data_IF_191200621281
#
_entry.id   IF_191200621281
#
_cell.length_a   1.000
_cell.length_b   1.000
_cell.length_c   1.000
_cell.angle_alpha   90.00
_cell.angle_beta   90.00
_cell.angle_gamma   90.00
#
_symmetry.space_group_name_H-M   'P 1'
#
loop_
_entity.id
_entity.type
_entity.pdbx_description
1 polymer ?
#
# COMPACT_ATOMS: atom_id res chain seq x y z
N UNK A 1 29.11 22.51 -1.44
CA UNK A 1 28.72 22.72 -0.54
C UNK A 1 27.49 21.61 -0.23
N UNK A 2 27.63 20.71 0.65
CA UNK A 2 25.84 19.65 0.41
C UNK A 2 25.05 20.29 0.89
N UNK A 3 24.00 20.39 0.32
CA UNK A 3 22.99 21.17 1.22
C UNK A 3 21.36 20.02 1.51
N UNK A 4 22.07 18.67 1.40
CA UNK A 4 20.55 17.55 1.89
C UNK A 4 21.77 15.98 2.38
N UNK A 5 21.35 15.97 3.60
CA UNK A 5 21.44 14.80 4.12
C UNK A 5 20.62 13.53 3.53
N UNK A 6 21.21 12.82 2.72
CA UNK A 6 19.96 11.80 1.66
C UNK A 6 20.43 10.71 2.50
N UNK A 7 19.05 10.26 2.77
CA UNK A 7 18.69 8.80 3.42
C UNK A 7 18.60 7.82 2.35
N UNK A 8 19.91 6.87 2.48
CA UNK A 8 19.87 5.82 1.27
C UNK A 8 18.59 4.59 1.83
N UNK A 9 18.49 3.72 0.97
CA UNK A 9 17.84 2.62 0.72
C UNK A 9 19.06 1.55 0.75
N UNK A 10 19.52 0.62 1.63
CA UNK A 10 20.16 -0.21 1.28
C UNK A 10 19.78 -1.00 0.25
N UNK A 11 20.77 -1.58 -1.03
CA UNK A 11 20.24 -2.11 -2.10
C UNK A 11 20.04 -3.61 -1.74
N UNK A 12 18.96 -4.22 -2.31
CA UNK A 12 18.56 -5.42 -1.88
C UNK A 12 19.63 -6.27 -2.62
N UNK A 13 19.74 -7.50 -2.32
CA UNK A 13 20.45 -8.45 -3.08
C UNK A 13 19.24 -8.73 -3.96
N UNK A 14 18.65 -9.41 -3.01
CA UNK A 14 17.37 -10.02 -4.05
C UNK A 14 16.51 -9.06 -4.61
N UNK A 15 16.13 -8.98 -6.50
CA UNK A 15 15.42 -7.90 -6.84
C UNK A 15 14.11 -7.90 -7.65
N UNK A 16 13.27 -7.29 -7.53
CA UNK A 16 12.04 -7.61 -8.22
C UNK A 16 11.72 -7.71 -9.49
N UNK A 17 11.36 -8.41 -10.31
CA UNK A 17 11.90 -9.17 -11.61
C UNK A 17 10.14 -8.32 -12.05
N UNK A 18 10.38 -8.49 -13.36
CA UNK A 18 9.11 -8.09 -14.36
C UNK A 18 7.56 -8.64 -14.14
N UNK A 19 8.10 -9.93 -13.90
CA UNK A 19 6.70 -11.06 -13.38
C UNK A 19 6.30 -11.37 -12.37
N UNK A 20 7.51 -10.64 -11.55
CA UNK A 20 6.86 -10.62 -9.66
C UNK A 20 5.54 -9.99 -9.82
N UNK A 21 4.74 -11.02 -8.42
CA UNK A 21 3.59 -10.23 -7.79
C UNK A 21 3.94 -9.30 -6.59
N UNK A 22 3.41 -8.38 -6.66
CA UNK A 22 3.65 -7.64 -5.37
C UNK A 22 2.22 -7.15 -4.64
N UNK A 23 2.39 -7.73 -3.43
CA UNK A 23 1.09 -7.47 -2.73
C UNK A 23 1.64 -5.88 -1.85
N UNK A 24 0.32 -5.15 -1.24
CA UNK A 24 0.78 -4.32 -0.73
C UNK A 24 -0.31 -4.10 0.26
N UNK A 25 -0.22 -3.49 1.85
CA UNK A 25 -1.61 -3.11 2.37
C UNK A 25 -0.55 -1.83 3.38
N UNK A 26 -1.67 -1.24 3.71
CA UNK A 26 -1.48 0.00 4.88
C UNK A 26 -2.35 1.34 4.60
N UNK A 27 -1.62 2.15 5.10
CA UNK A 27 -1.79 3.70 4.71
C UNK A 27 -2.10 3.84 3.26
N UNK A 28 -2.55 5.15 3.08
CA UNK A 28 -3.15 5.24 1.72
C UNK A 28 -1.90 5.72 0.92
N UNK A 29 -0.66 6.08 1.40
CA UNK A 29 1.14 5.71 0.86
C UNK A 29 1.04 4.81 0.34
N UNK A 30 0.58 3.63 0.91
CA UNK A 30 0.95 2.13 0.01
C UNK A 30 0.10 2.30 -1.23
N UNK A 31 -1.14 2.83 -1.11
CA UNK A 31 -1.47 3.11 -2.24
C UNK A 31 -1.12 3.81 -3.76
N UNK A 32 -0.49 4.94 -2.95
CA UNK A 32 0.41 5.83 -3.86
C UNK A 32 1.45 5.17 -4.54
N UNK A 33 2.12 4.18 -3.67
CA UNK A 33 3.11 3.60 -4.26
C UNK A 33 2.80 2.12 -4.90
N UNK A 34 1.52 1.64 -4.91
CA UNK A 34 1.09 0.34 -5.26
C UNK A 34 0.56 1.34 -7.02
N UNK A 35 -0.15 2.67 -6.86
CA UNK A 35 -0.48 3.26 -8.50
C UNK A 35 0.74 3.25 -9.11
N UNK A 36 1.81 3.56 -8.73
CA UNK A 36 3.29 3.70 -9.27
C UNK A 36 3.82 2.34 -10.16
N UNK A 37 3.43 1.40 -9.16
CA UNK A 37 3.97 -0.05 -9.58
C UNK A 37 3.01 -0.80 -10.67
N UNK A 38 1.90 -0.52 -10.57
CA UNK A 38 0.66 -0.79 -11.56
C UNK A 38 0.79 0.12 -12.82
N UNK A 39 1.21 1.22 -12.88
CA UNK A 39 1.48 2.61 -13.88
C UNK A 39 2.57 1.98 -14.77
N UNK A 40 3.39 1.08 -13.98
CA UNK A 40 4.64 0.61 -14.40
C UNK A 40 4.05 -0.93 -15.26
N UNK A 41 3.20 -1.16 -15.15
CA UNK A 41 2.64 -2.63 -15.75
C UNK A 41 3.25 -3.87 -14.78
N UNK A 42 3.63 -3.65 -13.33
CA UNK A 42 3.77 -4.82 -12.76
C UNK A 42 2.28 -5.31 -12.35
N UNK A 43 2.64 -6.81 -11.95
CA UNK A 43 1.61 -7.26 -11.18
C UNK A 43 1.41 -7.26 -9.42
N UNK A 44 -0.05 -5.95 -9.51
CA UNK A 44 -0.05 -5.38 -7.80
C UNK A 44 -1.55 -5.53 -7.63
N UNK A 45 -1.60 -6.31 -6.21
CA UNK A 45 -2.88 -5.84 -5.36
C UNK A 45 -2.84 -4.94 -4.13
N UNK A 46 -3.36 -4.30 -4.32
CA UNK A 46 -3.25 -3.21 -2.83
C UNK A 46 -4.90 -3.31 -1.81
N UNK A 47 -4.34 -3.37 -0.38
CA UNK A 47 -5.84 -2.98 0.49
C UNK A 47 -7.01 -3.84 -0.36
N UNK A 48 -7.02 -4.97 0.21
CA UNK A 48 -7.85 -5.77 -0.06
C UNK A 48 -9.35 -5.54 1.17
N UNK A 49 -8.90 -4.65 1.90
CA UNK A 49 -9.71 -4.11 3.25
C UNK A 49 -9.96 -2.54 3.28
N UNK A 50 -9.43 -2.22 2.09
CA UNK A 50 -9.44 -0.89 2.06
C UNK A 50 -7.93 -0.03 3.06
N UNK A 51 -7.64 1.07 2.74
CA UNK A 51 -6.84 1.77 3.79
C UNK A 51 -7.10 1.39 5.08
N UNK A 52 -5.62 0.95 6.08
CA UNK A 52 -5.92 0.53 7.30
C UNK A 52 -4.36 1.06 7.48
N UNK A 53 -4.45 1.44 9.01
CA UNK A 53 -2.94 2.07 9.26
C UNK A 53 -2.42 1.35 10.84
N UNK A 54 -2.74 0.69 11.62
CA UNK A 54 -2.29 0.03 12.45
C UNK A 54 -1.73 -1.31 12.64
N UNK A 55 -0.77 -1.69 13.00
CA UNK A 55 -0.19 -3.12 12.88
C UNK A 55 -1.03 -4.29 13.36
N UNK A 56 -2.68 -3.86 14.55
CA UNK A 56 -3.30 -4.72 15.17
C UNK A 56 -4.12 -4.64 13.51
N UNK A 57 -4.74 -4.18 13.01
CA UNK A 57 -5.65 -3.99 12.17
C UNK A 57 -5.19 -4.54 11.18
N UNK A 58 -4.19 -4.85 10.48
CA UNK A 58 -3.23 -5.48 9.60
C UNK A 58 -2.90 -6.87 9.78
N UNK A 59 -2.21 -7.28 11.28
CA UNK A 59 -2.42 -8.53 11.31
C UNK A 59 -3.35 -9.50 11.37
N UNK A 60 -4.67 -8.40 11.42
CA UNK A 60 -5.84 -9.50 11.94
C UNK A 60 -6.56 -9.46 10.07
N UNK A 61 -6.25 -8.42 8.65
CA UNK A 61 -6.31 -8.44 7.74
C UNK A 61 -5.75 -9.29 7.07
N UNK A 62 -4.50 -9.79 7.36
CA UNK A 62 -3.64 -10.91 7.05
C UNK A 62 -3.97 -12.52 7.33
N UNK A 63 -4.20 -12.34 8.77
CA UNK A 63 -5.06 -13.39 9.15
C UNK A 63 -6.28 -13.87 8.67
N UNK A 64 -6.90 -13.38 8.47
CA UNK A 64 -8.01 -13.18 7.25
C UNK A 64 -7.90 -13.68 6.12
N UNK A 65 -7.04 -13.13 5.26
CA UNK A 65 -6.69 -13.77 4.12
C UNK A 65 -6.04 -15.02 3.73
N UNK A 66 -5.17 -15.22 5.21
CA UNK A 66 -4.40 -16.17 5.32
C UNK A 66 -5.65 -17.64 5.55
N UNK A 67 -6.16 -17.21 6.55
CA UNK A 67 -7.46 -18.46 7.10
C UNK A 67 -8.53 -18.57 5.69
N UNK A 68 -8.43 -17.40 4.59
CA UNK A 68 -9.55 -17.30 4.20
C UNK A 68 -11.23 -17.18 4.72
N UNK A 69 -10.77 -16.77 5.54
CA UNK A 69 -12.08 -16.02 6.88
C UNK A 69 -13.04 -15.41 6.18
N UNK A 70 -14.19 -15.69 5.31
CA UNK A 70 -14.77 -14.78 5.06
C UNK A 70 -16.14 -14.03 5.92
N UNK A 71 -16.71 -12.67 5.90
CA UNK A 71 -17.61 -12.51 6.84
C UNK A 71 -18.55 -12.86 6.63
N UNK A 72 -19.39 -12.66 7.66
CA UNK A 72 -21.14 -12.92 7.78
C UNK A 72 -21.28 -11.47 8.23
N UNK A 73 -23.21 -11.92 8.10
CA UNK A 73 -24.13 -10.63 8.43
C UNK A 73 -23.93 -10.27 9.66
N UNK A 74 -23.79 -11.50 10.66
CA UNK A 74 -23.47 -10.95 11.92
C UNK A 74 -21.97 -9.48 12.69
N UNK A 75 -21.80 -9.77 12.14
CA UNK A 75 -19.91 -9.44 12.17
C UNK A 75 -20.12 -7.13 11.13
N UNK A 76 -21.28 -7.42 10.68
CA UNK A 76 -21.50 -6.30 10.26
C UNK A 76 -22.45 -5.13 11.48
N UNK A 77 -22.42 -3.97 10.58
CA UNK A 77 -23.02 -2.78 12.32
C UNK A 77 -23.93 -1.97 10.70
N UNK A 78 -24.57 -1.29 11.48
CA UNK A 78 -25.84 -0.40 10.67
C UNK A 78 -25.69 0.85 10.88
N UNK A 79 -25.12 1.70 10.17
CA UNK A 79 -24.81 3.20 10.61
C UNK A 79 -25.48 4.24 8.98
N UNK A 80 -25.86 4.97 9.54
CA UNK A 80 -26.66 6.29 8.34
C UNK A 80 -27.28 5.01 7.40
N UNK A 81 -27.88 4.35 7.57
CA UNK A 81 -28.57 3.76 6.08
C UNK A 81 -27.60 3.11 5.55
N UNK A 82 -26.19 2.62 5.55
CA UNK A 82 -25.35 1.40 5.33
C UNK A 82 -24.83 0.56 6.17
N UNK A 83 -24.75 -0.96 5.55
CA UNK A 83 -24.09 -1.92 5.99
C UNK A 83 -22.38 -1.59 6.24
N UNK A 84 -21.70 -1.62 7.58
CA UNK A 84 -20.02 -1.31 7.36
C UNK A 84 -19.61 -2.72 7.97
N UNK A 85 -18.41 -2.75 7.95
CA UNK A 85 -17.48 -3.11 8.72
C UNK A 85 -16.42 -2.57 9.57
N UNK A 86 -16.37 -2.29 10.77
CA UNK A 86 -15.25 -1.98 11.59
C UNK A 86 -13.77 -2.30 11.14
N UNK A 87 -13.61 -3.32 10.03
CA UNK A 87 -12.28 -4.26 9.49
C UNK A 87 -11.60 -3.21 8.53
N UNK A 88 -13.01 -2.40 7.87
CA UNK A 88 -12.88 -1.99 6.77
C UNK A 88 -12.51 -0.66 6.40
N UNK A 89 -12.07 -0.27 5.29
CA UNK A 89 -12.39 1.15 4.55
C UNK A 89 -13.94 1.86 4.68
N UNK A 90 -14.26 3.16 4.45
CA UNK A 90 -15.90 3.58 4.48
C UNK A 90 -15.64 3.40 3.07
N UNK A 91 -15.00 3.12 2.44
CA UNK A 91 -15.31 2.49 0.40
C UNK A 91 -16.41 1.00 0.06
N UNK A 92 -16.41 0.74 1.20
CA UNK A 92 -16.53 -0.61 1.13
C UNK A 92 -18.33 -0.60 1.96
N UNK A 93 -18.68 -0.06 2.03
CA UNK A 93 -19.79 0.51 3.01
C UNK A 93 -20.75 0.35 1.82
N UNK A 94 -22.00 -0.26 1.87
CA UNK A 94 -23.22 -0.55 1.01
C UNK A 94 -24.36 -0.34 1.48
N UNK A 95 -25.15 0.03 1.14
CA UNK A 95 -27.05 -0.07 1.34
C UNK A 95 -27.66 -1.22 1.72
N UNK A 96 -27.37 -2.49 1.11
CA UNK A 96 -27.71 -3.82 1.26
C UNK A 96 -26.54 -4.63 1.79
N UNK A 97 -26.91 -5.95 3.17
CA UNK A 97 -26.26 -6.55 3.53
C UNK A 97 -25.55 -7.17 2.53
N UNK A 98 -26.11 -8.06 1.59
CA UNK A 98 -25.35 -8.85 0.29
C UNK A 98 -24.34 -8.27 -0.62
N UNK A 99 -24.54 -7.15 -1.01
CA UNK A 99 -23.80 -5.77 -1.53
C UNK A 99 -22.55 -5.25 -0.84
N UNK A 100 -22.86 -5.08 0.81
CA UNK A 100 -21.56 -5.06 1.54
C UNK A 100 -20.47 -6.49 1.59
N UNK A 101 -21.15 -7.59 1.61
CA UNK A 101 -20.63 -8.97 1.93
C UNK A 101 -19.60 -9.39 0.21
N UNK A 102 -20.40 -9.16 -0.77
CA UNK A 102 -19.88 -9.56 -1.92
C UNK A 102 -18.80 -8.37 -2.14
N UNK A 103 -18.59 -7.27 -1.87
CA UNK A 103 -17.58 -6.83 -2.18
C UNK A 103 -16.08 -6.95 -1.02
N UNK A 104 -16.71 -7.24 0.49
CA UNK A 104 -15.64 -7.60 1.22
C UNK A 104 -15.21 -8.78 1.04
N UNK A 105 -15.87 -9.76 0.93
CA UNK A 105 -15.45 -11.16 0.37
C UNK A 105 -14.91 -11.12 -0.92
N UNK A 106 -15.02 -10.87 -1.36
CA UNK A 106 -14.37 -10.64 -2.73
C UNK A 106 -13.06 -10.16 -2.65
N UNK A 107 -12.96 -8.81 -1.90
CA UNK A 107 -11.87 -9.01 -1.61
C UNK A 107 -10.61 -9.84 -0.73
N UNK A 108 -11.06 -10.63 -0.13
CA UNK A 108 -10.90 -11.39 1.02
C UNK A 108 -9.90 -12.62 -0.46
N UNK A 109 -10.83 -13.29 -1.40
CA UNK A 109 -11.13 -13.96 -2.53
C UNK A 109 -9.59 -13.78 -3.19
N UNK A 110 -10.04 -12.41 -3.73
CA UNK A 110 -8.47 -11.75 -4.44
C UNK A 110 -7.07 -11.62 -3.56
N UNK A 111 -7.14 -11.20 -2.91
CA UNK A 111 -6.19 -11.06 -1.39
C UNK A 111 -5.68 -12.58 -1.69
N UNK A 112 -5.90 -13.41 -0.93
CA UNK A 112 -5.94 -14.81 -0.70
C UNK A 112 -5.30 -15.28 -1.74
N UNK A 113 -5.82 -15.57 -3.27
CA UNK A 113 -5.30 -15.91 -4.15
C UNK A 113 -3.81 -15.39 -4.52
N UNK A 114 -4.10 -14.09 -4.96
CA UNK A 114 -2.91 -13.22 -5.25
C UNK A 114 -1.65 -13.28 -4.14
N UNK A 115 -1.63 -13.50 -2.71
CA UNK A 115 -0.58 -14.10 -1.65
C UNK A 115 0.03 -15.45 -2.19
N UNK A 116 -0.76 -16.09 -2.28
CA UNK A 116 -0.29 -17.49 -2.80
C UNK A 116 1.17 -17.43 -3.61
N UNK A 117 0.82 -16.63 -4.59
CA UNK A 117 1.75 -16.44 -5.60
C UNK A 117 2.61 -15.24 -5.60
N UNK A 118 2.65 -14.33 -4.35
CA UNK A 118 3.80 -13.25 -4.29
C UNK A 118 5.10 -13.63 -3.94
N UNK A 119 5.59 -13.04 -4.33
CA UNK A 119 7.06 -12.81 -4.46
C UNK A 119 7.34 -11.67 -3.26
N UNK A 120 6.34 -10.51 -3.41
CA UNK A 120 7.01 -9.73 -2.10
C UNK A 120 5.65 -8.94 -1.79
N UNK A 121 5.35 -8.76 -0.28
CA UNK A 121 4.83 -8.16 0.30
C UNK A 121 5.34 -6.73 1.17
N UNK A 122 4.66 -5.55 0.67
CA UNK A 122 5.07 -4.33 1.01
C UNK A 122 3.75 -3.67 2.44
N UNK A 123 4.25 -3.42 3.75
CA UNK A 123 3.65 -3.27 4.64
C UNK A 123 3.87 -1.85 5.14
N UNK A 124 2.73 -0.71 5.17
CA UNK A 124 3.30 0.81 5.30
C UNK A 124 2.48 1.35 6.50
N UNK A 125 2.78 1.17 7.40
CA UNK A 125 1.84 1.88 9.06
C UNK A 125 1.78 3.07 8.97
N UNK A 126 0.32 3.35 9.15
CA UNK A 126 0.16 4.82 9.29
C UNK A 126 0.23 5.40 10.79
N UNK A 127 -0.04 4.92 11.59
CA UNK A 127 -0.30 4.89 13.46
C UNK A 127 -0.72 3.88 13.90
N UNK A 128 0.23 3.84 15.01
CA UNK A 128 -0.14 3.02 16.65
C UNK A 128 -0.88 3.41 17.92
N UNK A 129 -1.47 4.47 16.86
CA UNK A 129 -3.01 4.40 17.63
C UNK A 129 -4.58 3.36 17.37
N UNK A 130 -5.16 2.85 17.93
CA UNK A 130 -5.87 1.67 18.17
C UNK A 130 -7.55 2.22 18.30
N UNK A 131 -8.57 2.49 17.89
CA UNK A 131 -10.16 2.71 18.47
C UNK A 131 -10.38 1.60 18.79
N UNK A 132 -11.14 1.66 20.18
CA UNK A 132 -11.87 0.58 20.53
C UNK A 132 -13.85 0.71 20.53
N UNK A 133 -14.53 0.18 19.70
CA UNK A 133 -15.85 0.39 19.60
C UNK A 133 -16.52 -0.19 20.86
N UNK A 134 -16.79 0.76 21.96
CA UNK A 134 -17.51 0.29 22.81
C UNK A 134 -18.78 -0.63 23.15
N UNK A 135 -19.33 -0.35 22.14
CA UNK A 135 -21.02 -1.02 21.94
C UNK A 135 -20.53 -2.67 21.91
N UNK A 136 -19.37 -3.26 20.77
CA UNK A 136 -19.29 -4.10 20.71
C UNK A 136 -17.74 -4.79 21.42
N UNK A 137 -17.19 -4.04 21.94
CA UNK A 137 -15.70 -4.45 23.19
C UNK A 137 -14.68 -4.75 21.65
N UNK A 138 -15.36 -4.11 20.35
CA UNK A 138 -14.42 -4.88 19.34
C UNK A 138 -13.18 -3.62 18.71
N UNK A 139 -11.79 -4.09 18.98
CA UNK A 139 -10.73 -3.06 17.84
C UNK A 139 -11.03 -2.48 17.01
N UNK A 140 -11.48 -1.61 16.02
CA UNK A 140 -11.53 -0.98 15.06
C UNK A 140 -10.44 -0.56 14.15
N UNK A 141 -10.45 -1.05 12.67
CA UNK A 141 -9.58 -0.50 12.11
C UNK A 141 -10.27 0.79 11.23
N UNK A 142 -11.28 1.30 11.04
CA UNK A 142 -11.90 2.51 10.76
C UNK A 142 -13.28 2.27 11.50
N UNK A 143 -13.28 3.99 11.86
CA UNK A 143 -14.58 4.16 12.86
C UNK A 143 -15.53 4.85 11.61
N UNK A 144 -15.62 4.87 10.50
CA UNK A 144 -16.64 5.18 9.35
C UNK A 144 -17.77 6.53 9.93
N UNK A 145 -17.24 7.34 10.82
CA UNK A 145 -17.24 8.82 11.18
C UNK A 145 -18.79 8.68 12.10
N UNK A 146 -18.60 7.13 12.24
CA UNK A 146 -19.50 7.03 13.98
C UNK A 146 -18.93 7.74 15.20
N UNK A 147 -20.02 8.92 15.82
CA UNK A 147 -19.47 9.86 16.80
C UNK A 147 -18.44 9.24 17.99
N UNK A 148 -17.60 9.92 18.14
CA UNK A 148 -16.17 9.39 19.14
C UNK A 148 -16.84 8.88 20.02
N UNK A 149 -17.90 9.44 20.83
CA UNK A 149 -18.32 8.94 22.08
C UNK A 149 -18.91 7.37 22.22
N UNK A 150 -18.63 6.61 20.57
CA UNK A 150 -18.78 5.17 20.77
C UNK A 150 -17.39 4.55 20.48
N UNK A 151 -16.57 5.13 21.02
CA UNK A 151 -14.78 5.07 20.71
C UNK A 151 -13.58 5.41 22.19
N UNK A 152 -13.27 4.60 22.68
CA UNK A 152 -12.16 4.43 23.32
C UNK A 152 -10.90 4.36 22.45
N UNK A 153 -10.15 5.73 22.54
CA UNK A 153 -8.83 5.64 21.66
C UNK A 153 -7.66 5.87 22.65
N UNK A 154 -6.62 4.45 22.25
CA UNK A 154 -5.59 4.61 22.90
C UNK A 154 -4.34 4.64 22.20
N UNK A 155 -3.08 4.50 22.53
CA UNK A 155 -1.89 3.52 22.03
C UNK A 155 -1.80 2.14 22.24
N UNK A 156 -1.29 1.28 21.10
CA UNK A 156 -1.14 0.16 21.18
C UNK A 156 0.08 0.02 22.41
N UNK A 157 0.29 -0.96 23.31
CA UNK A 157 1.38 -1.28 23.64
C UNK A 157 2.39 -1.73 23.21
N UNK A 158 3.71 -1.66 23.36
CA UNK A 158 4.63 -2.07 22.68
C UNK A 158 4.47 -4.15 22.38
N UNK A 159 4.67 -4.71 23.39
CA UNK A 159 3.80 -5.76 23.21
C UNK A 159 2.86 -6.24 21.64
N UNK A 160 1.79 -5.50 21.99
CA UNK A 160 0.52 -5.88 21.16
C UNK A 160 1.28 -5.49 19.35
N UNK A 161 2.05 -4.30 19.57
CA UNK A 161 2.78 -4.17 17.90
C UNK A 161 3.63 -4.97 17.82
N UNK A 162 4.81 -5.40 18.58
CA UNK A 162 5.41 -6.56 18.15
C UNK A 162 4.82 -7.98 17.95
N UNK A 163 4.06 -8.25 18.97
CA UNK A 163 3.14 -9.33 18.77
C UNK A 163 2.52 -9.27 17.11
N UNK A 164 1.80 -8.35 17.11
CA UNK A 164 1.28 -8.19 15.33
C UNK A 164 1.59 -8.13 14.36
N UNK A 165 2.82 -8.16 14.55
CA UNK A 165 3.97 -7.34 13.09
C UNK A 165 4.56 -8.99 13.34
N UNK A 166 4.68 -9.81 14.47
CA UNK A 166 5.11 -11.10 13.99
C UNK A 166 4.26 -12.38 13.62
N UNK A 167 3.05 -12.06 14.28
CA UNK A 167 1.77 -12.75 13.73
C UNK A 167 1.45 -12.33 12.07
N UNK A 168 1.72 -10.99 11.65
CA UNK A 168 2.04 -10.70 10.34
C UNK A 168 2.58 -11.73 9.47
N UNK A 169 3.82 -11.64 10.08
CA UNK A 169 5.24 -12.44 9.22
C UNK A 169 5.08 -14.03 8.97
N UNK A 170 4.48 -14.61 10.10
CA UNK A 170 3.85 -15.87 10.02
C UNK A 170 3.03 -16.27 8.94
N UNK A 171 2.07 -15.58 9.26
CA UNK A 171 0.79 -15.87 8.43
C UNK A 171 1.23 -15.56 6.20
N UNK A 172 1.76 -14.53 6.68
CA UNK A 172 2.47 -14.09 5.29
C UNK A 172 3.46 -15.53 4.71
N UNK A 173 4.29 -16.04 5.49
CA UNK A 173 5.32 -16.75 5.60
C UNK A 173 5.10 -18.05 5.30
N UNK A 174 3.68 -18.54 5.91
CA UNK A 174 2.62 -19.46 5.39
C UNK A 174 1.93 -19.65 3.98
N UNK A 175 1.22 -18.69 3.62
CA UNK A 175 0.39 -18.62 2.50
C UNK A 175 1.20 -18.03 1.48
N UNK A 176 2.37 -17.54 1.40
CA UNK A 176 3.27 -17.12 0.14
C UNK A 176 4.22 -18.36 -0.25
N UNK A 177 4.98 -17.79 -1.34
CA UNK A 177 5.95 -18.86 -1.52
C UNK A 177 6.91 -18.31 -0.75
N UNK A 178 7.73 -19.39 -0.64
CA UNK A 178 9.19 -19.56 0.51
C UNK A 178 10.10 -18.75 1.00
N UNK A 179 10.13 -18.59 -0.37
CA UNK A 179 11.29 -16.77 -0.53
C UNK A 179 10.49 -15.75 -0.75
N UNK A 180 9.39 -15.30 -0.19
CA UNK A 180 8.62 -14.02 0.00
C UNK A 180 9.72 -13.12 0.30
N UNK A 181 9.73 -11.85 0.06
CA UNK A 181 10.50 -10.40 0.66
C UNK A 181 9.01 -9.65 1.37
N UNK A 182 9.54 -9.66 2.40
CA UNK A 182 8.71 -8.72 3.29
C UNK A 182 9.13 -7.26 3.48
N UNK A 183 8.62 -6.12 3.11
CA UNK A 183 9.11 -5.48 3.10
C UNK A 183 8.17 -3.95 4.29
N UNK A 184 8.43 -4.20 5.54
CA UNK A 184 8.07 -2.89 6.02
C UNK A 184 8.43 -1.50 6.08
N UNK A 185 7.10 -0.74 6.46
CA UNK A 185 7.76 0.86 6.57
C UNK A 185 6.34 1.52 7.17
N UNK A 186 7.16 2.89 7.53
CA UNK A 186 6.27 3.50 8.64
C UNK A 186 5.84 4.62 7.19
N UNK A 187 4.32 4.88 7.26
CA UNK A 187 3.70 6.22 6.08
C UNK A 187 4.29 7.57 6.48
N UNK A 188 4.84 8.18 5.17
CA UNK A 188 5.71 9.77 5.51
C UNK A 188 4.40 10.37 6.05
N UNK A 189 3.05 10.29 5.59
CA UNK A 189 1.78 10.83 5.92
C UNK A 189 1.69 11.34 7.49
N UNK A 190 1.40 12.90 7.61
CA UNK A 190 1.13 12.79 9.39
C UNK A 190 0.15 13.30 9.58
N UNK A 191 -0.23 12.42 10.58
CA UNK A 191 -1.41 12.54 11.33
C UNK A 191 -1.98 13.63 12.74
N UNK A 192 -1.98 14.45 12.19
CA UNK A 192 -1.84 15.60 13.35
C UNK A 192 -3.24 16.53 13.73
N UNK A 193 -4.27 15.37 13.78
CA UNK A 193 -5.62 15.29 14.31
C UNK A 193 -5.68 15.52 15.61
N UNK A 194 -4.48 14.93 16.55
CA UNK A 194 -4.29 14.64 18.15
C UNK A 194 -3.37 15.43 18.29
N UNK A 195 -2.47 16.49 17.47
CA UNK A 195 -1.42 17.22 17.60
C UNK A 195 0.10 16.07 16.82
N UNK A 196 1.12 17.04 16.42
CA UNK A 196 2.71 16.64 16.10
C UNK A 196 3.23 15.93 17.27
N UNK A 197 2.79 16.32 18.47
CA UNK A 197 3.83 15.33 20.07
C UNK A 197 3.38 13.91 19.57
N UNK A 198 1.99 13.51 18.85
CA UNK A 198 1.19 12.52 19.35
C UNK A 198 1.49 11.44 18.11
N UNK A 199 1.43 12.08 16.92
CA UNK A 199 2.00 11.65 15.80
C UNK A 199 3.33 11.03 15.86
N UNK A 200 4.57 12.24 16.40
CA UNK A 200 5.71 11.79 16.49
C UNK A 200 6.06 10.57 17.35
N UNK A 201 5.00 10.62 18.36
CA UNK A 201 5.42 9.41 19.66
C UNK A 201 4.91 8.07 19.10
N UNK A 202 3.58 8.10 18.19
CA UNK A 202 3.13 6.91 17.54
C UNK A 202 4.09 6.59 16.62
N UNK A 203 4.59 6.79 15.59
CA UNK A 203 5.39 6.74 14.59
C UNK A 203 6.83 6.36 14.89
N UNK A 204 7.80 6.98 16.03
CA UNK A 204 8.87 6.36 17.08
C UNK A 204 8.11 4.86 17.56
N UNK A 205 7.23 4.75 18.52
CA UNK A 205 6.73 3.17 18.28
C UNK A 205 6.35 2.46 17.15
N UNK A 206 6.15 3.22 16.38
CA UNK A 206 5.92 1.72 14.93
C UNK A 206 7.29 1.04 14.38
N UNK A 207 7.87 2.23 14.19
CA UNK A 207 9.89 2.48 14.10
C UNK A 207 10.21 1.50 15.04
N UNK A 208 10.39 1.28 16.18
CA UNK A 208 10.94 0.92 17.52
C UNK A 208 10.36 -0.62 16.90
N UNK A 209 9.11 -1.37 17.40
CA UNK A 209 8.34 -1.66 16.94
C UNK A 209 8.91 -3.34 15.30
N UNK A 210 8.99 -2.38 14.61
CA UNK A 210 9.19 -2.80 13.39
C UNK A 210 10.36 -3.72 13.73
N UNK A 211 11.94 -2.32 13.78
CA UNK A 211 13.21 -2.89 13.62
C UNK A 211 13.05 -4.14 14.81
N UNK A 212 12.84 -4.28 16.34
CA UNK A 212 12.78 -5.01 17.47
C UNK A 212 12.19 -6.20 16.30
N UNK A 213 10.66 -6.58 15.98
CA UNK A 213 10.07 -7.55 15.42
C UNK A 213 10.70 -8.33 14.59
N UNK A 214 11.49 -7.62 13.30
CA UNK A 214 12.03 -8.28 11.97
C UNK A 214 13.65 -7.84 12.09
N UNK A 215 14.12 -7.66 12.96
CA UNK A 215 15.77 -7.63 13.31
C UNK A 215 16.29 -9.05 13.32
N UNK A 216 15.60 -10.22 13.66
CA UNK A 216 15.92 -11.53 13.66
C UNK A 216 15.23 -12.75 12.62
N UNK A 217 14.73 -11.91 11.59
CA UNK A 217 13.33 -12.85 10.97
C UNK A 217 14.17 -12.43 9.36
N UNK A 218 14.93 -13.61 8.71
CA UNK A 218 14.99 -13.78 7.96
C UNK A 218 13.87 -13.17 6.42
N UNK A 219 14.43 -12.38 5.70
CA UNK A 219 13.50 -12.10 4.28
C UNK A 219 12.77 -10.65 5.03
N UNK A 220 12.50 -10.04 6.07
CA UNK A 220 11.97 -9.28 6.54
C UNK A 220 12.73 -7.78 6.63
N UNK A 221 12.44 -6.84 5.92
CA UNK A 221 13.70 -5.60 6.12
C UNK A 221 12.70 -4.52 5.91
N UNK A 222 13.12 -3.37 6.88
CA UNK A 222 12.79 -2.11 6.61
C UNK A 222 12.96 -0.97 6.07
N UNK A 223 11.87 0.00 5.29
CA UNK A 223 12.25 0.91 4.10
C UNK A 223 12.07 2.11 4.91
N UNK A 224 13.12 2.79 4.82
CA UNK A 224 13.27 4.20 5.29
C UNK A 224 12.37 5.72 4.85
N UNK A 225 11.34 4.91 4.43
CA UNK A 225 10.11 6.33 3.82
C UNK A 225 9.71 7.28 4.51
N UNK A 226 9.76 7.34 5.71
CA UNK A 226 9.55 8.12 6.99
C UNK A 226 10.65 9.16 7.08
N UNK A 227 11.89 8.39 6.93
CA UNK A 227 13.09 9.28 7.11
C UNK A 227 13.59 10.20 5.60
N UNK A 228 13.24 9.39 4.36
CA UNK A 228 13.09 10.11 3.57
C UNK A 228 12.56 11.06 3.24
N UNK A 229 11.23 11.38 4.07
CA UNK A 229 10.20 12.08 3.60
C UNK A 229 10.57 13.70 4.85
N UNK A 230 11.21 13.04 6.12
CA UNK A 230 11.51 14.17 7.46
C UNK A 230 13.18 14.90 6.85
N UNK A 231 13.80 14.01 6.32
CA UNK A 231 15.43 14.35 6.30
C UNK A 231 15.62 14.61 5.39
N UNK A 232 14.93 14.07 3.99
CA UNK A 232 15.87 14.31 2.54
C UNK A 232 14.72 15.46 2.31
N UNK A 233 13.56 15.32 2.49
CA UNK A 233 12.39 15.78 1.82
C UNK A 233 11.66 16.86 2.83
N UNK A 234 12.51 17.66 3.81
CA UNK A 234 12.18 18.39 4.56
C UNK A 234 11.23 19.36 4.67
N UNK A 235 11.35 20.26 3.43
CA UNK A 235 10.33 21.47 2.70
C UNK A 235 9.48 21.13 2.73
N UNK A 236 8.53 21.89 3.11
CA UNK A 236 6.93 22.04 2.99
C UNK A 236 6.78 22.12 1.59
N UNK A 237 7.32 22.42 0.76
CA UNK A 237 7.22 22.71 -1.00
C UNK A 237 7.24 20.51 -1.74
N UNK A 238 7.71 19.95 -0.88
CA UNK A 238 6.74 18.57 -0.95
C UNK A 238 5.89 17.70 -0.30
N UNK A 239 5.16 19.04 0.88
CA UNK A 239 3.73 18.58 0.91
C UNK A 239 2.86 19.19 -0.10
N UNK A 240 1.66 18.59 -0.19
CA UNK A 240 0.74 18.98 -0.41
C UNK A 240 -0.41 20.04 0.08
N UNK A 241 -1.45 20.27 -0.30
CA UNK A 241 -2.12 21.83 -0.13
C UNK A 241 -2.19 21.97 1.55
N UNK A 242 -2.52 20.70 2.33
CA UNK A 242 -3.09 20.66 3.84
C UNK A 242 -1.58 20.01 4.51
N UNK A 243 -0.44 20.41 4.07
CA UNK A 243 0.43 20.23 4.55
C UNK A 243 0.97 18.98 5.21
N UNK A 244 0.49 17.46 5.28
CA UNK A 244 -0.28 16.36 5.93
C UNK A 244 0.81 15.39 4.59
N UNK A 245 0.45 15.28 4.08
CA UNK A 245 0.50 14.52 2.46
C UNK A 245 1.54 14.77 1.75
N UNK A 246 2.49 13.67 1.09
CA UNK A 246 3.47 14.22 -0.09
C UNK A 246 3.03 14.47 -1.32
N UNK A 247 3.66 15.52 -1.86
CA UNK A 247 3.58 15.96 -3.45
C UNK A 247 3.58 14.72 -4.58
N UNK A 248 3.32 14.64 -5.07
CA UNK A 248 3.32 13.55 -6.53
C UNK A 248 5.19 13.27 -7.28
N UNK A 249 6.02 15.11 -7.04
CA UNK A 249 7.13 15.00 -6.73
C UNK A 249 7.88 14.01 -5.55
N UNK A 250 7.26 14.29 -4.34
CA UNK A 250 7.77 14.14 -3.55
C UNK A 250 7.55 12.24 -3.58
N UNK A 251 6.48 11.65 -3.59
CA UNK A 251 6.18 10.45 -4.62
C UNK A 251 7.04 9.62 -4.84
N UNK A 252 7.59 10.52 -5.75
CA UNK A 252 8.17 9.42 -7.33
C UNK A 252 9.54 9.86 -6.87
N UNK A 253 10.16 10.70 -5.98
CA UNK A 253 11.37 10.49 -5.79
C UNK A 253 11.52 9.34 -5.03
N UNK A 254 10.88 8.68 -3.84
CA UNK A 254 10.63 8.13 -2.98
C UNK A 254 10.60 6.78 -4.11
N UNK A 255 9.93 6.59 -4.40
CA UNK A 255 9.66 5.71 -5.63
C UNK A 255 10.99 5.20 -6.65
N UNK A 256 11.61 6.57 -7.08
CA UNK A 256 13.28 6.17 -7.26
C UNK A 256 14.15 5.70 -7.14
N UNK A 257 14.19 6.23 -5.04
CA UNK A 257 14.92 5.59 -4.53
C UNK A 257 14.75 4.21 -3.88
N UNK A 258 13.52 3.95 -3.99
CA UNK A 258 12.90 2.03 -3.67
C UNK A 258 13.37 1.71 -5.32
N UNK A 259 12.99 2.18 -6.99
CA UNK A 259 13.47 1.35 -7.71
C UNK A 259 15.09 1.41 -7.39
N UNK A 260 16.02 2.08 -7.82
CA UNK A 260 17.11 1.75 -7.37
C UNK A 260 17.96 0.67 -6.46
N UNK A 261 17.11 0.79 -5.40
CA UNK A 261 17.47 -0.17 -4.40
C UNK A 261 17.25 -1.65 -4.26
N UNK A 262 15.80 -1.72 -4.83
CA UNK A 262 14.84 -3.10 -5.26
C UNK A 262 14.35 -3.19 -6.98
N UNK A 263 14.42 -2.66 -7.73
CA UNK A 263 14.55 -3.07 -9.21
C UNK A 263 15.94 -3.95 -9.77
N UNK A 264 15.32 -4.88 -10.61
CA UNK A 264 16.71 -5.16 -11.36
C UNK A 264 16.84 -4.25 -12.55
N UNK A 265 17.72 -4.11 -13.12
CA UNK A 265 18.11 -3.04 -14.09
C UNK A 265 16.87 -3.38 -15.51
N UNK A 266 16.13 -4.33 -15.36
CA UNK A 266 15.49 -4.90 -16.69
C UNK A 266 13.88 -4.32 -16.36
N UNK A 267 13.62 -4.55 -15.06
CA UNK A 267 12.54 -3.97 -14.31
C UNK A 267 12.51 -2.38 -14.33
N UNK A 268 13.53 -1.86 -13.63
CA UNK A 268 13.73 -0.73 -14.20
C UNK A 268 13.75 0.09 -15.85
N UNK A 269 13.55 -0.36 -16.52
CA UNK A 269 13.93 -0.29 -18.22
C UNK A 269 12.35 -0.45 -18.91
N UNK A 270 11.91 -1.33 -17.74
CA UNK A 270 10.26 -1.77 -18.77
C UNK A 270 9.44 -0.69 -17.79
N UNK A 271 9.95 -0.25 -16.32
CA UNK A 271 8.58 0.67 -15.83
C UNK A 271 9.26 1.75 -16.75
N UNK A 272 10.19 2.50 -17.01
CA UNK A 272 10.57 3.31 -17.40
C UNK A 272 10.03 3.69 -18.79
N UNK A 273 9.78 2.55 -19.47
CA UNK A 273 9.37 2.53 -21.10
C UNK A 273 8.01 2.89 -20.98
N UNK A 274 7.08 1.87 -19.76
CA UNK A 274 5.51 1.53 -20.05
C UNK A 274 4.89 3.11 -19.23
N UNK A 275 5.70 4.13 -18.37
CA UNK A 275 5.50 5.63 -18.16
C UNK A 275 5.65 6.49 -18.96
N UNK A 276 6.33 6.19 -19.85
CA UNK A 276 6.35 7.28 -21.39
C UNK A 276 5.17 6.38 -21.98
N UNK A 277 4.94 5.36 -22.22
CA UNK A 277 3.72 4.73 -22.86
C UNK A 277 2.58 5.77 -22.61
N UNK A 278 2.79 5.16 -21.07
CA UNK A 278 1.53 5.68 -20.38
C UNK A 278 0.66 7.10 -21.11
N UNK A 279 1.68 8.08 -20.39
CA UNK A 279 1.90 9.70 -21.15
C UNK A 279 1.50 9.68 -22.74
N UNK A 280 2.01 9.01 -23.24
CA UNK A 280 1.82 8.87 -24.58
C UNK A 280 0.45 8.86 -24.99
N UNK A 281 -0.40 7.77 -24.07
CA UNK A 281 -1.82 7.32 -24.55
C UNK A 281 -2.28 8.36 -23.83
N UNK A 282 -2.62 9.65 -23.00
CA UNK A 282 -2.80 10.41 -22.16
C UNK A 282 -3.10 11.81 -23.38
N UNK A 283 -2.17 11.58 -24.39
CA UNK A 283 -2.37 12.64 -25.37
C UNK A 283 -3.50 12.29 -26.92
N UNK A 284 -4.23 13.64 -26.20
CA UNK A 284 -5.83 14.06 -26.74
C UNK A 284 -5.30 15.20 -28.35
N UNK A 285 -6.02 14.63 -29.72
CA UNK A 285 -5.90 15.28 -30.33
C UNK A 285 -7.17 16.01 -31.06
N UNK A 286 -7.66 16.87 -31.34
CA UNK A 286 -8.65 17.37 -32.28
C UNK A 286 -8.55 16.82 -33.76
N UNK A 287 -7.67 16.30 -34.10
CA UNK A 287 -7.83 16.06 -35.54
C UNK A 287 -7.23 14.29 -35.70
N UNK A 288 -8.19 13.47 -35.73
CA UNK A 288 -8.12 12.25 -35.48
C UNK A 288 -7.36 11.44 -36.80
N UNK A 289 -7.28 12.54 -37.83
CA UNK A 289 -7.25 12.19 -39.23
C UNK A 289 -5.94 12.74 -39.77
N UNK A 290 -5.29 13.42 -38.78
CA UNK A 290 -4.28 14.32 -39.27
C UNK A 290 -2.82 12.66 -39.47
N UNK A 291 -2.17 12.90 -40.24
CA UNK A 291 -1.60 11.79 -40.94
C UNK A 291 -0.29 11.42 -39.50
N UNK A 292 0.18 12.52 -38.93
CA UNK A 292 1.08 12.85 -38.02
C UNK A 292 0.53 11.93 -36.99
N UNK A 293 -0.38 12.33 -36.85
CA UNK A 293 -1.40 11.62 -35.12
C UNK A 293 -1.36 9.71 -35.68
N UNK A 294 -1.70 9.66 -36.81
CA UNK A 294 -1.83 8.24 -37.63
C UNK A 294 -0.55 7.40 -36.66
N UNK A 295 0.25 8.08 -37.73
CA UNK A 295 1.78 7.50 -37.70
C UNK A 295 2.34 7.58 -35.88
N UNK A 296 2.03 8.71 -35.27
CA UNK A 296 1.90 8.50 -33.53
C UNK A 296 1.77 7.31 -33.22
N UNK A 297 0.35 6.83 -33.48
CA UNK A 297 -0.71 6.01 -32.75
C UNK A 297 0.15 4.71 -33.14
N UNK A 298 0.45 4.45 -34.16
CA UNK A 298 1.28 3.25 -34.65
C UNK A 298 2.50 2.83 -34.27
N UNK A 299 3.02 4.08 -34.04
CA UNK A 299 4.18 4.10 -33.50
C UNK A 299 4.24 3.44 -32.09
N UNK A 300 2.93 4.28 -31.19
CA UNK A 300 2.54 3.72 -29.72
C UNK A 300 2.44 2.48 -29.65
N UNK A 301 1.44 1.86 -30.91
CA UNK A 301 0.84 0.62 -30.43
C UNK A 301 1.77 -0.27 -30.95
N UNK A 302 3.05 -0.42 -31.40
CA UNK A 302 3.94 -0.99 -31.98
C UNK A 302 5.08 -1.13 -30.23
N UNK A 303 5.25 0.01 -29.56
CA UNK A 303 6.03 -0.23 -28.38
C UNK A 303 5.43 -0.46 -27.43
N UNK A 304 3.77 -0.36 -27.33
CA UNK A 304 2.83 -1.44 -26.24
C UNK A 304 3.50 -3.16 -27.23
N UNK A 305 3.12 -3.18 -28.26
CA UNK A 305 3.37 -4.88 -28.22
C UNK A 305 4.60 -5.44 -28.05
N UNK A 306 5.72 -4.87 -28.39
CA UNK A 306 7.36 -4.63 -27.16
C UNK A 306 7.31 -5.08 -26.12
N UNK A 307 6.02 -4.21 -25.28
CA UNK A 307 5.76 -4.56 -24.23
C UNK A 307 5.57 -5.68 -23.73
N UNK A 308 4.40 -5.79 -24.16
CA UNK A 308 3.52 -7.46 -24.03
C UNK A 308 4.36 -8.54 -24.31
N UNK A 309 5.32 -8.44 -25.40
CA UNK A 309 6.04 -9.80 -25.90
C UNK A 309 6.86 -9.76 -24.51
N UNK A 310 7.29 -8.86 -24.00
CA UNK A 310 8.20 -9.11 -22.21
C UNK A 310 7.71 -9.84 -20.83
N UNK A 311 6.57 -9.58 -21.04
CA UNK A 311 5.75 -10.68 -20.08
C UNK A 311 3.80 -11.53 -20.60
N UNK A 312 3.87 -12.47 -19.37
CA UNK A 312 2.82 -13.39 -19.69
C UNK A 312 1.56 -13.00 -19.12
N UNK A 313 1.58 -12.10 -18.05
CA UNK A 313 0.58 -11.69 -17.85
C UNK A 313 0.15 -10.51 -18.35
N UNK A 314 -1.48 -9.83 -18.37
CA UNK A 314 -2.29 -8.93 -19.32
C UNK A 314 -1.23 -7.45 -19.01
N UNK A 315 -0.99 -6.70 -19.85
CA UNK A 315 -0.33 -5.30 -19.64
C UNK A 315 -0.81 -4.33 -21.07
N UNK A 316 -1.66 -3.19 -20.45
CA UNK A 316 -2.38 -1.81 -21.37
C UNK A 316 -3.64 -2.76 -21.87
N UNK A 317 -4.63 -2.24 -20.91
CA UNK A 317 -6.42 -2.13 -21.42
C UNK A 317 -6.11 -2.46 -23.09
N UNK A 318 -6.97 -3.47 -23.81
CA UNK A 318 -7.65 -3.23 -25.07
C UNK A 318 -8.69 -2.15 -25.00
N UNK A 319 -8.54 -0.72 -24.49
CA UNK A 319 -9.69 -0.05 -24.69
C UNK A 319 -9.57 0.17 -26.36
#
# INVERSE_FOLDING_TARGET
>A
MKFRTEVDIPKSEKKIEVEDKIFSIGSCFASEMTDLLGQGQLQTVNNPFGTIFNPFSISNAVKRLHDSEFYTEDELITFNDEFISLDHHSSFDRRYIHQTLDVINAGIEVGNRFLQDAGWVIITYGTSFIYEFIPKKKLAANCHKIPQKFFEKRLLSHQELTDSIYNTVLNLKDICRDDVQILFTVSPVRHTKDGMVENQLSKSKLITAVHEAVSQLENCHYLPVYEIMMDDLRDYRFYKEDMLHPTSQAVSYIFDKFGEAYFSEDTKSFIKENFKINRALEHRTDDEKDPKYIEFREKLSQRIEIQRGKVRHKIFSDD
#
